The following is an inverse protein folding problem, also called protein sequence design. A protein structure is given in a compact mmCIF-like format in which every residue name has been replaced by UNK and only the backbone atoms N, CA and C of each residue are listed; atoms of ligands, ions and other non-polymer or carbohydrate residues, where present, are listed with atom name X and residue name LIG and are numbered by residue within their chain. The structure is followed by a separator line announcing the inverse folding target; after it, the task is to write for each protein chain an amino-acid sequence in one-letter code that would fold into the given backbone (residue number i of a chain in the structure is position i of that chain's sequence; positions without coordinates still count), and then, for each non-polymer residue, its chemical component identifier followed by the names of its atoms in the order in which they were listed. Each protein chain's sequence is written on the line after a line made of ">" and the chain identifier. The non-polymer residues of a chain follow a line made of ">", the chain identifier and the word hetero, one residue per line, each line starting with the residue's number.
data_IF_163300332862
#
_entry.id   IF_163300332862
#
_cell.length_a   1.000
_cell.length_b   1.000
_cell.length_c   1.000
_cell.angle_alpha   90.00
_cell.angle_beta   90.00
_cell.angle_gamma   90.00
#
_symmetry.space_group_name_H-M   'P 1'
#
loop_
_entity.id
_entity.type
_entity.pdbx_description
1 polymer ?
#
# COMPACT_ATOMS: atom_id res chain seq x y z
N UNK A 1 -22.47 1.73 -0.99
CA UNK A 1 -22.96 2.99 -0.28
C UNK A 1 -23.34 2.41 1.18
N UNK A 2 -22.93 1.78 1.74
CA UNK A 2 -23.79 1.88 3.13
C UNK A 2 -23.84 2.98 3.61
N UNK A 3 -25.01 3.34 3.62
CA UNK A 3 -25.33 4.04 4.62
C UNK A 3 -25.79 3.89 5.88
N UNK A 4 -24.91 4.04 7.03
CA UNK A 4 -25.76 3.87 8.90
C UNK A 4 -25.93 5.15 8.83
N UNK A 5 -27.29 5.67 9.07
CA UNK A 5 -27.97 6.49 9.54
C UNK A 5 -27.08 6.77 11.04
N UNK A 6 -26.90 8.27 11.28
CA UNK A 6 -25.94 8.97 12.13
C UNK A 6 -27.15 9.33 12.72
N UNK A 7 -27.67 9.30 13.84
CA UNK A 7 -28.40 10.30 15.00
C UNK A 7 -27.59 10.01 16.05
N UNK A 8 -26.73 10.79 16.56
CA UNK A 8 -26.34 11.38 17.95
C UNK A 8 -24.66 11.86 18.09
N UNK A 9 -24.37 12.62 18.11
CA UNK A 9 -22.98 13.40 18.11
C UNK A 9 -21.75 12.39 19.40
N UNK A 10 -21.60 11.25 19.26
CA UNK A 10 -20.71 10.25 19.74
C UNK A 10 -19.63 9.99 19.37
N UNK A 11 -18.60 10.21 19.63
CA UNK A 11 -17.45 9.16 19.00
C UNK A 11 -17.97 8.41 17.42
N UNK A 12 -16.87 9.22 16.53
CA UNK A 12 -16.81 8.46 15.52
C UNK A 12 -15.91 6.70 15.20
N UNK A 13 -16.03 5.84 16.51
CA UNK A 13 -15.39 5.06 17.26
C UNK A 13 -16.67 3.88 17.49
N UNK A 14 -16.97 3.05 16.43
CA UNK A 14 -17.90 1.78 16.91
C UNK A 14 -17.58 1.15 17.92
N UNK A 15 -18.61 1.01 19.15
CA UNK A 15 -18.46 0.86 20.30
C UNK A 15 -18.05 -0.35 20.85
N UNK A 16 -17.89 -1.38 19.47
CA UNK A 16 -17.29 -2.91 19.53
C UNK A 16 -15.56 -2.47 19.01
N UNK A 17 -15.11 -1.35 18.51
CA UNK A 17 -13.79 -1.48 17.96
C UNK A 17 -12.98 -1.53 19.39
N UNK A 18 -11.84 -1.37 19.08
CA UNK A 18 -10.62 -1.91 20.31
C UNK A 18 -9.63 -0.78 20.03
N UNK A 19 -9.83 0.66 20.54
CA UNK A 19 -8.72 1.38 20.61
C UNK A 19 -7.73 1.79 21.49
N UNK A 20 -6.17 1.15 21.97
CA UNK A 20 -5.59 1.27 22.48
C UNK A 20 -5.11 3.04 23.25
N UNK A 21 -5.32 3.14 24.24
CA UNK A 21 -5.47 4.53 25.01
C UNK A 21 -4.28 5.29 24.39
N UNK A 22 -2.93 4.87 24.23
CA UNK A 22 -2.05 5.39 23.57
C UNK A 22 -2.13 6.06 22.32
N UNK A 23 -3.38 5.15 21.38
CA UNK A 23 -3.32 5.32 20.18
C UNK A 23 -3.31 6.86 19.75
N UNK A 24 -2.91 7.79 18.82
CA UNK A 24 -3.20 8.99 18.22
C UNK A 24 -3.96 9.32 17.17
N UNK A 25 -5.00 9.48 17.62
CA UNK A 25 -6.39 9.63 16.11
C UNK A 25 -6.44 11.69 15.86
N UNK A 26 -6.58 11.69 14.24
CA UNK A 26 -6.37 12.97 14.15
C UNK A 26 -8.01 13.02 14.00
N UNK A 27 -8.63 14.71 13.69
CA UNK A 27 -10.06 14.82 13.77
C UNK A 27 -10.59 14.03 12.88
N UNK A 28 -11.95 13.89 13.16
CA UNK A 28 -13.37 13.00 11.79
C UNK A 28 -12.50 11.48 12.00
N UNK A 29 -11.37 11.24 12.24
CA UNK A 29 -11.36 9.79 12.73
C UNK A 29 -12.78 8.84 12.51
N UNK A 30 -13.14 8.20 11.44
CA UNK A 30 -14.20 6.69 11.52
C UNK A 30 -13.54 5.74 12.57
N UNK A 31 -14.08 4.65 13.10
CA UNK A 31 -13.79 3.62 13.00
C UNK A 31 -14.47 2.94 13.26
N UNK A 32 -14.55 1.28 12.66
CA UNK A 32 -15.55 0.61 11.92
C UNK A 32 -15.79 -0.23 12.90
N UNK A 33 -16.72 -1.44 13.25
CA UNK A 33 -17.02 -2.55 14.16
C UNK A 33 -15.86 -3.42 13.89
N UNK A 34 -15.38 -4.17 15.16
CA UNK A 34 -14.57 -5.10 15.52
C UNK A 34 -12.68 -4.66 14.99
N UNK A 35 -12.75 -3.22 14.74
CA UNK A 35 -11.15 -2.96 14.53
C UNK A 35 -10.68 -3.03 15.77
N UNK A 36 -9.03 -3.16 14.98
CA UNK A 36 -8.10 -3.14 16.61
C UNK A 36 -7.07 -2.34 16.46
N UNK A 37 -7.23 -1.09 17.20
CA UNK A 37 -5.63 -0.37 16.74
C UNK A 37 -4.73 -0.04 18.04
N UNK A 38 -3.46 -0.40 17.78
CA UNK A 38 -2.83 -1.08 19.05
C UNK A 38 -1.55 0.51 19.23
N UNK A 39 -0.88 0.20 20.26
CA UNK A 39 -0.70 1.13 21.31
C UNK A 39 -0.09 2.59 20.44
N UNK A 40 0.98 2.21 19.62
CA UNK A 40 2.18 2.97 18.92
C UNK A 40 1.66 3.52 17.30
N UNK A 41 0.34 3.43 17.30
CA UNK A 41 -0.42 3.80 16.18
C UNK A 41 -0.75 5.65 16.29
N UNK A 42 -0.61 5.91 15.00
CA UNK A 42 -0.72 6.92 14.68
C UNK A 42 -1.85 7.60 13.25
N UNK A 43 -2.73 8.06 13.50
CA UNK A 43 -3.93 8.58 12.41
C UNK A 43 -4.28 9.21 12.18
N UNK A 44 -3.79 9.78 10.74
CA UNK A 44 -4.29 11.05 10.30
C UNK A 44 -5.58 11.71 10.66
N UNK A 45 -5.94 12.89 10.13
CA UNK A 45 -7.74 13.63 9.96
C UNK A 45 -8.37 12.95 8.92
N UNK A 46 -9.23 12.39 9.03
CA UNK A 46 -10.36 12.37 8.16
C UNK A 46 -10.18 10.56 7.46
N UNK A 47 -9.42 9.76 7.80
CA UNK A 47 -9.23 8.62 7.45
C UNK A 47 -9.96 8.00 8.46
N UNK A 48 -10.91 6.49 7.26
CA UNK A 48 -11.81 6.28 7.66
C UNK A 48 -11.50 4.57 7.75
N UNK A 49 -11.66 3.95 8.89
CA UNK A 49 -11.28 2.53 8.88
C UNK A 49 -12.32 1.55 9.09
N UNK A 50 -12.23 0.41 8.07
CA UNK A 50 -13.35 -0.30 7.82
C UNK A 50 -13.42 -1.10 9.01
N UNK A 51 -14.26 -1.89 8.88
CA UNK A 51 -14.69 -3.23 10.20
C UNK A 51 -13.55 -4.29 10.32
N UNK A 52 -13.15 -5.01 11.36
CA UNK A 52 -12.19 -5.38 11.80
C UNK A 52 -10.74 -5.34 10.89
N UNK A 53 -10.57 -4.35 10.99
CA UNK A 53 -9.61 -4.03 10.65
C UNK A 53 -8.22 -3.93 11.59
N UNK A 54 -7.22 -4.34 11.36
CA UNK A 54 -6.02 -4.58 12.86
C UNK A 54 -4.86 -3.49 12.31
N UNK A 55 -4.34 -2.68 13.42
CA UNK A 55 -3.10 -1.87 12.72
C UNK A 55 -2.61 -1.94 14.36
N UNK A 56 -1.10 -2.39 13.74
CA UNK A 56 -0.44 -2.48 15.23
C UNK A 56 1.02 -1.61 14.89
N UNK A 57 1.89 -2.27 15.63
CA UNK A 57 3.06 -2.21 16.04
C UNK A 57 3.07 -0.46 15.91
N UNK A 58 4.89 0.04 15.19
CA UNK A 58 4.73 1.75 15.12
C UNK A 58 3.88 1.99 13.71
N UNK A 59 2.95 2.18 14.14
CA UNK A 59 2.53 2.43 12.24
C UNK A 59 2.09 3.93 12.49
N UNK A 60 2.12 4.79 11.44
CA UNK A 60 1.78 6.13 11.22
C UNK A 60 0.94 5.91 9.59
N UNK A 61 -0.59 6.05 9.96
CA UNK A 61 -1.58 6.30 8.54
C UNK A 61 -1.77 8.03 8.47
N UNK A 62 -1.48 8.31 6.99
CA UNK A 62 -1.84 9.51 6.54
C UNK A 62 -3.16 10.20 6.65
N UNK A 63 -3.51 11.35 6.27
CA UNK A 63 -5.17 11.89 6.39
C UNK A 63 -5.94 11.28 5.23
N UNK A 64 -6.64 11.23 4.87
CA UNK A 64 -8.32 10.82 4.23
C UNK A 64 -7.85 9.40 3.70
N UNK A 65 -7.34 9.10 4.12
CA UNK A 65 -7.22 7.31 3.95
C UNK A 65 -8.22 6.55 4.20
N UNK A 66 -8.57 5.39 3.04
CA UNK A 66 -9.80 4.41 3.50
C UNK A 66 -9.13 3.09 3.61
N UNK A 67 -9.43 2.48 4.64
CA UNK A 67 -8.77 1.41 4.96
C UNK A 67 -10.17 -0.05 4.87
N UNK A 68 -10.39 -0.51 3.98
CA UNK A 68 -11.68 -1.67 3.96
C UNK A 68 -11.60 -2.83 4.88
N UNK A 69 -12.69 -3.51 4.78
CA UNK A 69 -12.72 -4.57 5.95
C UNK A 69 -11.59 -5.30 5.70
N UNK A 70 -11.13 -6.21 7.50
CA UNK A 70 -9.80 -7.16 7.37
C UNK A 70 -8.65 -7.00 6.67
N UNK A 71 -8.34 -5.51 6.58
CA UNK A 71 -6.75 -5.52 6.07
C UNK A 71 -5.55 -5.24 7.68
N UNK A 72 -4.65 -5.76 7.23
CA UNK A 72 -3.89 -6.33 8.40
C UNK A 72 -2.48 -5.28 7.93
N UNK A 73 -2.70 -3.60 9.10
CA UNK A 73 -1.45 -2.98 8.90
C UNK A 73 -0.43 -2.75 9.58
N UNK A 74 0.80 -3.27 9.37
CA UNK A 74 1.78 -2.80 10.58
C UNK A 74 1.99 -3.86 11.93
N UNK A 75 1.61 -4.71 11.12
CA UNK A 75 1.87 -6.36 11.96
C UNK A 75 3.37 -6.57 12.31
N UNK A 76 4.02 -7.55 12.83
CA UNK A 76 5.61 -8.42 12.76
C UNK A 76 5.13 -8.59 11.11
N UNK A 77 6.26 -8.52 10.89
CA UNK A 77 7.02 -9.02 9.35
C UNK A 77 7.04 -10.83 9.63
N UNK A 78 6.93 -11.36 8.28
CA UNK A 78 6.58 -12.85 8.04
C UNK A 78 8.42 -12.97 7.43
N UNK A 79 9.01 -12.38 8.17
CA UNK A 79 10.46 -12.83 8.02
C UNK A 79 11.74 -13.25 9.09
N UNK A 80 12.21 -14.89 9.13
CA UNK A 80 12.34 -15.13 10.11
C UNK A 80 14.08 -14.61 11.24
N UNK A 81 14.46 -13.71 10.29
CA UNK A 81 15.52 -12.99 11.02
C UNK A 81 15.11 -11.63 12.21
N UNK A 82 13.19 -11.70 12.16
CA UNK A 82 12.51 -10.41 13.12
C UNK A 82 12.89 -11.10 14.56
N UNK A 83 13.16 -10.43 15.66
CA UNK A 83 13.28 -10.53 16.66
C UNK A 83 13.14 -10.03 17.70
N UNK A 84 11.68 -9.17 17.48
CA UNK A 84 11.19 -7.98 17.97
C UNK A 84 11.34 -6.95 17.89
N UNK A 85 12.24 -6.25 17.09
CA UNK A 85 13.15 -4.91 17.03
C UNK A 85 12.04 -3.66 16.88
N UNK A 86 12.17 -2.57 17.01
CA UNK A 86 11.24 -1.51 16.86
C UNK A 86 11.73 -1.26 15.75
N UNK A 87 10.68 -1.15 15.03
CA UNK A 87 10.23 -0.90 13.15
C UNK A 87 8.94 0.01 13.16
N UNK A 88 8.86 0.11 11.92
CA UNK A 88 7.92 1.13 11.30
C UNK A 88 6.86 0.86 9.85
N UNK A 89 5.64 1.26 10.05
CA UNK A 89 5.01 1.11 9.08
C UNK A 89 4.37 2.08 8.59
N UNK A 90 4.62 3.25 7.05
CA UNK A 90 4.11 4.52 7.39
C UNK A 90 3.41 4.32 5.28
N UNK A 91 2.26 5.13 6.19
CA UNK A 91 1.18 5.36 4.90
C UNK A 91 0.84 6.54 5.09
N UNK A 92 0.97 6.78 3.36
CA UNK A 92 0.53 8.40 3.28
C UNK A 92 -0.94 8.75 2.83
N UNK A 93 -1.25 9.79 2.55
CA UNK A 93 -2.15 10.58 2.53
C UNK A 93 -2.72 9.70 1.45
N UNK A 94 -4.40 10.06 1.46
CA UNK A 94 -5.03 9.59 0.40
C UNK A 94 -4.94 8.15 0.12
N UNK A 95 -4.23 7.34 0.63
CA UNK A 95 -4.06 5.96 -0.17
C UNK A 95 -5.14 4.97 0.41
N UNK A 96 -5.73 4.49 -0.55
CA UNK A 96 -6.94 3.39 -0.38
C UNK A 96 -6.35 2.12 -0.39
N UNK A 97 -6.74 1.30 0.64
CA UNK A 97 -6.11 -0.12 1.35
C UNK A 97 -7.36 -1.00 0.93
N UNK A 98 -7.48 -1.80 0.33
CA UNK A 98 -8.98 -2.51 0.04
C UNK A 98 -9.39 -3.74 0.86
N UNK A 99 -9.94 -4.61 0.93
CA UNK A 99 -9.96 -5.74 1.53
C UNK A 99 -8.79 -6.76 1.60
N UNK A 100 -9.15 -7.56 2.89
CA UNK A 100 -7.68 -8.27 3.30
C UNK A 100 -6.53 -7.93 2.69
N UNK A 101 -5.93 -6.60 2.31
CA UNK A 101 -4.63 -6.13 2.33
C UNK A 101 -3.81 -6.84 3.83
N UNK A 102 -2.64 -6.77 3.83
CA UNK A 102 -1.36 -7.36 4.77
C UNK A 102 -0.24 -6.31 3.93
N UNK A 103 0.25 -5.29 5.08
CA UNK A 103 1.17 -4.74 5.53
C UNK A 103 2.03 -4.62 6.25
N UNK A 104 3.62 -5.44 6.40
CA UNK A 104 4.26 -6.03 7.46
C UNK A 104 4.68 -4.74 7.58
N UNK A 105 5.30 -4.22 9.11
CA UNK A 105 6.11 -3.24 9.20
C UNK A 105 7.67 -4.17 8.80
N UNK A 106 8.55 -3.04 8.88
CA UNK A 106 9.96 -3.36 8.65
C UNK A 106 10.77 -4.60 9.49
N UNK A 107 11.66 -5.12 9.20
CA UNK A 107 12.70 -6.11 9.70
C UNK A 107 13.62 -4.95 10.05
N UNK A 108 14.82 -4.97 10.82
CA UNK A 108 15.32 -4.14 11.37
C UNK A 108 15.33 -2.81 12.63
N UNK A 109 16.31 -2.93 13.52
CA UNK A 109 16.28 -1.48 14.45
C UNK A 109 15.91 -0.63 13.67
N UNK A 110 14.97 0.56 13.90
CA UNK A 110 14.68 1.79 13.13
C UNK A 110 14.22 1.76 11.85
N UNK A 111 13.94 0.49 11.02
CA UNK A 111 14.29 0.47 10.16
C UNK A 111 12.20 0.63 9.48
N UNK A 112 11.98 1.03 7.95
CA UNK A 112 11.22 1.12 7.85
C UNK A 112 9.85 0.35 6.57
N UNK A 113 9.01 0.12 6.27
CA UNK A 113 8.18 -0.11 5.34
C UNK A 113 7.27 0.81 5.20
N UNK A 114 7.20 1.32 3.77
CA UNK A 114 6.58 2.83 3.11
C UNK A 114 5.86 2.72 2.26
N UNK A 115 4.44 3.54 2.13
CA UNK A 115 3.76 3.50 1.30
C UNK A 115 3.57 4.72 0.88
N UNK A 116 3.15 5.11 -0.21
CA UNK A 116 3.02 6.84 -0.61
C UNK A 116 2.13 7.23 -0.31
N UNK A 117 1.41 8.27 -0.82
CA UNK A 117 0.43 9.23 -1.06
C UNK A 117 -0.36 8.61 -2.43
N UNK A 118 -1.87 8.86 -2.29
CA UNK A 118 -2.64 8.57 -3.59
C UNK A 118 -2.49 6.96 -3.76
N UNK A 119 -2.33 6.32 -3.22
CA UNK A 119 -2.41 4.84 -3.82
C UNK A 119 -3.77 3.88 -3.78
N UNK A 120 -3.67 2.77 -4.43
CA UNK A 120 -4.29 1.75 -4.39
C UNK A 120 -3.79 1.26 -4.26
N UNK A 121 -4.16 -0.01 -3.39
CA UNK A 121 -3.91 -1.43 -3.18
C UNK A 121 -5.16 -1.95 -2.84
N UNK A 122 -5.61 -2.93 -4.29
CA UNK A 122 -6.60 -3.91 -4.09
C UNK A 122 -6.76 -5.09 -3.33
N UNK A 123 -7.66 -5.27 -3.12
CA UNK A 123 -7.95 -6.44 -2.65
C UNK A 123 -7.23 -7.99 -2.89
N UNK A 124 -6.62 -8.36 -1.10
CA UNK A 124 -5.36 -9.34 -1.11
C UNK A 124 -4.26 -9.14 -1.49
N UNK A 125 -3.89 -7.73 -1.53
CA UNK A 125 -2.29 -7.58 -1.81
C UNK A 125 -1.97 -7.22 -0.57
N UNK A 126 -0.14 -8.02 -1.01
CA UNK A 126 1.04 -7.85 -0.20
C UNK A 126 1.88 -6.77 -0.20
N UNK A 127 2.27 -6.67 0.76
CA UNK A 127 3.23 -5.30 0.98
C UNK A 127 4.21 -5.98 2.41
N UNK A 128 5.43 -6.95 1.66
CA UNK A 128 6.25 -7.36 2.65
C UNK A 128 6.92 -6.17 3.36
N UNK A 129 7.98 -6.63 4.52
CA UNK A 129 8.59 -5.69 5.30
C UNK A 129 9.83 -4.85 4.72
N UNK A 130 10.25 -3.48 4.90
CA UNK A 130 11.32 -3.08 4.81
C UNK A 130 11.14 -2.50 3.00
N UNK A 131 9.77 -2.74 2.40
CA UNK A 131 9.46 -2.39 1.24
C UNK A 131 9.19 -0.72 0.98
N UNK A 132 9.41 -0.29 -0.21
CA UNK A 132 9.45 1.40 -0.14
C UNK A 132 8.45 1.52 -1.82
N UNK A 133 7.43 1.97 -1.39
CA UNK A 133 5.66 2.42 -2.37
C UNK A 133 6.06 4.03 -2.40
N UNK A 134 6.43 4.38 -3.94
CA UNK A 134 6.01 5.93 -4.09
C UNK A 134 4.50 6.09 -3.86
N UNK A 135 4.15 7.31 -4.88
CA UNK A 135 3.35 7.48 -4.84
C UNK A 135 2.29 7.25 -5.89
N UNK A 136 0.61 7.79 -5.89
CA UNK A 136 -0.03 7.48 -7.08
C UNK A 136 0.31 5.72 -7.60
N UNK A 137 0.96 4.54 -6.56
CA UNK A 137 0.72 3.42 -7.35
C UNK A 137 -0.51 2.67 -6.92
N UNK A 138 -0.95 1.51 -8.29
CA UNK A 138 -2.21 0.58 -8.24
C UNK A 138 -1.28 -1.03 -8.39
N UNK A 139 -1.55 -1.27 -7.00
CA UNK A 139 -1.21 -3.07 -7.05
C UNK A 139 -2.76 -3.43 -7.11
N UNK A 140 -3.16 -4.08 -8.23
CA UNK A 140 -4.31 -4.96 -8.13
C UNK A 140 -4.25 -5.97 -7.47
N UNK A 141 -5.44 -6.92 -7.47
CA UNK A 141 -5.67 -7.95 -6.78
C UNK A 141 -4.69 -8.88 -6.64
N UNK A 142 -4.79 -9.56 -5.54
CA UNK A 142 -3.38 -10.63 -5.14
C UNK A 142 -2.30 -10.01 -5.65
N UNK A 143 -1.65 -9.04 -5.82
CA UNK A 143 -0.45 -8.69 -6.57
C UNK A 143 0.82 -8.58 -5.07
N UNK A 144 1.76 -9.23 -5.14
CA UNK A 144 2.47 -9.14 -3.69
C UNK A 144 4.17 -8.82 -3.92
N UNK A 145 4.50 -7.96 -3.19
CA UNK A 145 5.96 -7.46 -2.94
C UNK A 145 6.60 -8.17 -1.99
N UNK A 146 7.53 -9.12 -2.36
CA UNK A 146 8.71 -9.43 -1.36
C UNK A 146 9.48 -8.46 -0.66
N UNK A 147 10.04 -8.88 0.44
CA UNK A 147 10.72 -7.96 1.14
C UNK A 147 12.05 -7.01 0.60
N UNK A 148 12.27 -5.85 0.57
CA UNK A 148 12.95 -4.96 0.54
C UNK A 148 13.07 -4.64 -1.29
N UNK A 149 11.60 -4.51 -1.43
CA UNK A 149 11.24 -4.47 -3.08
C UNK A 149 10.92 -2.54 -2.83
N UNK A 150 11.18 -1.96 -3.94
CA UNK A 150 10.84 -0.33 -4.47
C UNK A 150 10.66 -0.73 -5.97
N UNK A 151 9.30 0.46 -5.02
CA UNK A 151 8.18 0.41 -6.60
C UNK A 151 8.21 1.96 -6.73
N UNK A 152 8.50 2.46 -7.42
CA UNK A 152 8.95 4.09 -8.05
C UNK A 152 6.87 5.03 -8.04
N UNK A 153 7.27 5.87 -8.44
CA UNK A 153 5.45 6.83 -8.46
C UNK A 153 5.03 6.52 -9.67
N UNK A 154 3.61 6.46 -9.64
CA UNK A 154 2.48 5.70 -10.92
C UNK A 154 3.22 4.22 -11.36
N UNK A 155 3.64 3.55 -10.92
CA UNK A 155 3.59 1.92 -11.02
C UNK A 155 2.05 1.40 -11.15
N UNK A 156 2.04 0.69 -12.15
CA UNK A 156 0.72 -0.34 -11.82
C UNK A 156 1.22 -1.49 -11.85
N UNK A 157 1.12 -2.40 -10.44
CA UNK A 157 1.32 -4.08 -10.86
C UNK A 157 -0.11 -4.72 -10.71
N UNK A 158 -0.08 -5.38 -12.18
CA UNK A 158 -1.32 -6.20 -12.32
C UNK A 158 -1.57 -7.16 -11.59
N UNK A 159 -2.88 -8.34 -11.36
CA UNK A 159 -3.41 -8.99 -10.37
C UNK A 159 -2.63 -10.14 -10.34
N UNK A 160 -2.22 -10.83 -9.34
CA UNK A 160 -1.38 -12.00 -9.22
C UNK A 160 0.03 -12.08 -9.65
N UNK A 161 0.52 -10.83 -9.58
CA UNK A 161 1.69 -10.41 -9.83
C UNK A 161 2.78 -10.65 -9.12
N UNK A 162 4.09 -11.42 -8.94
CA UNK A 162 5.01 -11.10 -8.05
C UNK A 162 6.17 -10.88 -7.74
N UNK A 163 6.43 -9.81 -6.97
CA UNK A 163 7.21 -9.37 -7.09
C UNK A 163 8.66 -10.05 -6.42
N UNK A 164 9.97 -9.97 -6.59
CA UNK A 164 11.07 -10.64 -5.84
C UNK A 164 11.41 -9.68 -5.01
N UNK A 165 11.89 -10.06 -3.99
CA UNK A 165 12.88 -9.27 -2.81
C UNK A 165 13.99 -9.14 -3.77
N UNK A 166 14.36 -7.47 -2.83
CA UNK A 166 15.23 -6.44 -3.90
C UNK A 166 15.09 -5.68 -5.14
N UNK A 167 14.11 -6.61 -5.75
CA UNK A 167 13.69 -6.02 -7.02
C UNK A 167 13.22 -4.18 -6.82
N UNK A 168 13.47 -3.40 -7.63
CA UNK A 168 13.37 -1.99 -8.22
C UNK A 168 12.26 -1.94 -9.20
N UNK A 169 11.21 -1.24 -9.34
CA UNK A 169 10.37 -0.82 -10.01
C UNK A 169 10.35 0.41 -10.55
N UNK A 170 10.74 0.24 -11.77
CA UNK A 170 11.05 2.42 -12.34
C UNK A 170 9.47 3.16 -12.79
N UNK A 171 9.47 4.51 -12.45
CA UNK A 171 8.27 5.12 -12.28
C UNK A 171 7.54 4.67 -13.34
N UNK A 172 6.63 4.92 -13.85
CA UNK A 172 5.48 5.06 -14.85
C UNK A 172 5.88 3.90 -15.62
N UNK A 173 5.92 2.80 -14.85
CA UNK A 173 5.91 1.35 -16.11
C UNK A 173 5.22 0.84 -15.10
N UNK A 174 4.59 -0.45 -15.87
CA UNK A 174 2.89 -1.45 -15.49
C UNK A 174 4.00 -2.42 -16.08
N UNK A 175 3.67 -3.83 -15.05
CA UNK A 175 3.74 -5.32 -14.37
C UNK A 175 2.37 -5.81 -15.13
N UNK A 176 2.47 -6.75 -15.88
CA UNK A 176 1.78 -6.99 -16.44
C UNK A 176 0.62 -8.29 -15.34
N UNK A 177 -0.64 -9.07 -15.44
CA UNK A 177 -1.03 -10.00 -14.22
C UNK A 177 -0.16 -11.01 -14.45
N UNK A 178 -0.49 -11.59 -13.45
CA UNK A 178 0.76 -13.15 -13.29
C UNK A 178 1.55 -12.58 -13.73
N UNK A 179 2.37 -12.09 -13.61
CA UNK A 179 3.93 -11.39 -13.97
C UNK A 179 4.79 -12.23 -13.15
N UNK A 180 5.83 -12.56 -12.99
CA UNK A 180 6.93 -12.76 -12.08
C UNK A 180 8.40 -12.30 -12.14
N UNK A 181 8.33 -10.81 -11.70
CA UNK A 181 9.34 -10.57 -11.55
C UNK A 181 10.34 -10.77 -10.69
N UNK A 182 12.04 -11.06 -11.49
CA UNK A 182 12.64 -11.25 -11.00
C UNK A 182 14.06 -10.16 -10.82
N UNK A 183 13.74 -9.41 -11.52
CA UNK A 183 15.21 -8.12 -12.21
C UNK A 183 14.24 -6.93 -12.34
N UNK A 184 14.89 -5.96 -12.14
CA UNK A 184 14.54 -4.49 -11.87
C UNK A 184 14.01 -4.38 -13.43
N UNK A 185 12.70 -3.34 -13.36
CA UNK A 185 11.92 -3.10 -14.39
C UNK A 185 12.40 -1.50 -14.87
N UNK A 186 13.16 -1.33 -15.60
CA UNK A 186 13.73 0.44 -16.15
C UNK A 186 11.91 0.87 -15.97
N UNK A 187 12.44 2.60 -15.84
CA UNK A 187 10.87 3.41 -16.16
C UNK A 187 10.36 2.93 -16.98
N UNK A 188 9.03 3.57 -17.50
CA UNK A 188 7.77 3.88 -18.31
C UNK A 188 7.89 2.84 -19.36
N UNK A 189 8.12 1.38 -19.01
CA UNK A 189 8.15 0.40 -19.67
C UNK A 189 6.93 -0.52 -19.17
N UNK A 190 6.48 -1.38 -20.26
CA UNK A 190 5.56 -2.77 -19.90
C UNK A 190 6.50 -3.67 -19.82
N UNK A 191 6.67 -4.75 -19.22
CA UNK A 191 7.11 -5.59 -18.27
C UNK A 191 6.21 -7.13 -17.99
N UNK A 192 6.11 -7.88 -18.66
CA UNK A 192 5.47 -9.47 -18.55
C UNK A 192 5.79 -10.88 -18.24
N UNK A 193 4.77 -11.60 -18.32
CA UNK A 193 5.34 -13.22 -18.39
C UNK A 193 6.35 -13.44 -17.27
N UNK A 194 6.80 -14.82 -17.19
CA UNK A 194 7.10 -15.90 -16.76
C UNK A 194 8.53 -16.37 -16.38
N UNK A 195 9.81 -16.14 -16.33
CA UNK A 195 10.34 -14.47 -15.44
C UNK A 195 9.52 -13.39 -17.23
N UNK A 196 9.13 -12.14 -15.85
CA UNK A 196 9.09 -11.43 -16.58
C UNK A 196 10.03 -10.33 -17.78
N UNK A 197 9.43 -9.52 -18.61
CA UNK A 197 10.83 -8.88 -19.46
C UNK A 197 10.00 -7.70 -19.94
N UNK A 198 10.89 -6.90 -20.03
CA UNK A 198 10.11 -5.60 -21.36
C UNK A 198 9.78 -6.21 -22.37
N UNK A 199 8.39 -5.67 -22.96
CA UNK A 199 7.81 -6.11 -24.12
C UNK A 199 7.69 -4.59 -24.61
N UNK A 200 7.96 -3.36 -24.06
CA UNK A 200 7.42 -2.29 -25.02
C UNK A 200 7.15 -1.06 -23.82
N UNK A 201 6.75 0.44 -24.48
CA UNK A 201 6.74 1.38 -24.00
C UNK A 201 5.28 1.51 -22.94
N UNK A 202 5.43 1.81 -22.38
CA UNK A 202 3.97 2.30 -21.39
C UNK A 202 3.04 3.41 -21.86
N UNK A 203 2.89 3.39 -23.18
CA UNK A 203 2.04 4.65 -23.79
C UNK A 203 1.27 4.97 -23.31
N UNK A 204 0.23 4.10 -22.80
CA UNK A 204 -1.25 4.45 -22.39
C UNK A 204 -0.82 5.14 -20.92
N UNK A 205 0.06 4.55 -20.22
CA UNK A 205 0.62 5.04 -18.79
C UNK A 205 1.53 6.43 -19.04
N UNK A 206 1.61 6.50 -20.38
CA UNK A 206 2.79 7.87 -20.09
C UNK A 206 1.71 9.04 -20.77
N UNK A 207 0.61 8.94 -21.94
CA UNK A 207 -0.84 9.73 -21.88
C UNK A 207 -1.29 10.08 -21.02
N UNK A 208 -1.55 9.19 -19.97
CA UNK A 208 -2.37 9.77 -18.61
C UNK A 208 -1.66 10.55 -17.78
N UNK A 209 -0.25 10.42 -17.74
CA UNK A 209 0.50 10.84 -16.64
C UNK A 209 1.21 12.34 -17.72
N UNK A 210 0.11 12.37 -18.88
CA UNK A 210 0.31 14.08 -19.32
C UNK A 210 1.45 14.07 -20.36
N UNK A 211 2.10 13.18 -20.68
CA UNK A 211 3.14 13.23 -21.75
C UNK A 211 2.58 13.10 -23.21
N UNK A 212 3.13 13.83 -23.72
CA UNK A 212 2.37 14.03 -24.99
C UNK A 212 3.13 12.94 -25.86
N UNK A 213 2.28 12.70 -27.30
CA UNK A 213 2.61 11.77 -28.15
C UNK A 213 3.65 11.35 -28.76
N UNK A 214 4.39 12.92 -29.40
CA UNK A 214 5.18 13.34 -30.15
C UNK A 214 6.76 12.85 -29.00
N UNK A 215 6.35 13.08 -27.91
CA UNK A 215 7.68 12.83 -26.89
C UNK A 215 7.38 11.21 -26.48
N UNK A 216 6.45 10.96 -26.75
CA UNK A 216 6.40 8.79 -26.85
C UNK A 216 6.81 8.49 -27.92
N UNK A 217 6.54 9.15 -28.98
CA UNK A 217 6.85 8.83 -30.25
C UNK A 217 8.81 8.85 -30.47
N UNK A 218 8.52 9.56 -30.05
CA UNK A 218 10.82 9.52 -29.91
C UNK A 218 11.47 8.87 -28.97
N UNK A 219 10.70 8.36 -27.77
CA UNK A 219 11.33 7.17 -27.04
C UNK A 219 11.43 5.83 -27.54
N UNK A 220 10.86 5.74 -28.93
CA UNK A 220 10.63 4.40 -29.69
C UNK A 220 11.36 4.01 -30.84
N UNK A 221 12.07 5.16 -31.16
CA UNK A 221 13.32 4.74 -31.79
C UNK A 221 14.42 4.51 -31.46
#
# INVERSE_FOLDING_TARGET
>A
MIVVGMENAESNIHSTAIVHPNAKLGKDVIVGPGAVIGEHVEIGDGTQIGAHVVIGGWTTIGKRCEIYPNASIGLEPQDLKFKGEKSYCNIGDETVIREFVTISRATGEGEETRVGNNCLLQACTHVAHNCIVGNNVIMSNCAGLAGHAIVEDRVVIGGLAGIHQFVKIGRNAMVGGMAKVVQDIPPYVIADGQPARVIGLNSVGLSRAGISEEEIGRAHV
#
